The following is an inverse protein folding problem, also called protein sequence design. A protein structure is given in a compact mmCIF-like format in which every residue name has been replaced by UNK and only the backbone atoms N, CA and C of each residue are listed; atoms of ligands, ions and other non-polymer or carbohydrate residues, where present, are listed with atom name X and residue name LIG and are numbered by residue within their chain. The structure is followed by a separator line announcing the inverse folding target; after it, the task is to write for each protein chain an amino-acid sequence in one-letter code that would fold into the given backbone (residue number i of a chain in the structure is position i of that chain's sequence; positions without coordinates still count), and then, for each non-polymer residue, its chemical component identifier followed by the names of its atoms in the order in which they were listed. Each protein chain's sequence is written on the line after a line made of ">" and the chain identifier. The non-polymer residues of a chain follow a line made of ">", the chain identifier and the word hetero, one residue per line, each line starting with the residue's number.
data_IF_392257156329
#
_entry.id   IF_392257156329
#
_cell.length_a   1.000
_cell.length_b   1.000
_cell.length_c   1.000
_cell.angle_alpha   90.00
_cell.angle_beta   90.00
_cell.angle_gamma   90.00
#
_symmetry.space_group_name_H-M   'P 1'
#
loop_
_entity.id
_entity.type
_entity.pdbx_description
1 polymer ?
#
# COMPACT_ATOMS: atom_id res chain seq x y z
N UNK A 1 17.95 -7.60 40.51
CA UNK A 1 19.04 -8.29 40.15
C UNK A 1 19.42 -8.84 38.54
N UNK A 2 19.54 -8.18 37.49
CA UNK A 2 19.91 -8.40 36.17
C UNK A 2 19.82 -7.13 35.15
N UNK A 3 19.83 -5.72 35.74
CA UNK A 3 19.58 -4.90 34.76
C UNK A 3 20.95 -4.48 33.86
N UNK A 4 21.58 -4.42 34.12
CA UNK A 4 23.26 -3.84 34.11
C UNK A 4 24.00 -4.96 32.91
N UNK A 5 23.27 -6.35 33.28
CA UNK A 5 24.07 -7.33 32.05
C UNK A 5 22.77 -7.02 30.75
N UNK A 6 22.00 -7.33 30.57
CA UNK A 6 21.22 -6.76 29.09
C UNK A 6 21.53 -5.46 28.92
N UNK A 7 21.49 -4.35 29.54
CA UNK A 7 21.83 -3.40 28.79
C UNK A 7 23.40 -3.64 28.02
N UNK A 8 24.55 -4.30 29.07
CA UNK A 8 26.11 -4.35 28.20
C UNK A 8 25.86 -5.25 27.20
N UNK A 9 24.99 -6.10 27.08
CA UNK A 9 24.83 -7.00 25.92
C UNK A 9 24.47 -6.69 24.31
N UNK A 10 23.51 -5.68 25.13
CA UNK A 10 22.35 -4.89 23.82
C UNK A 10 23.70 -4.21 23.25
N UNK A 11 24.63 -3.40 24.24
CA UNK A 11 25.64 -2.76 23.97
C UNK A 11 26.34 -2.94 22.77
N UNK A 12 26.97 -4.22 23.10
CA UNK A 12 28.11 -5.24 22.82
C UNK A 12 27.69 -5.38 21.28
N UNK A 13 26.21 -5.61 21.49
CA UNK A 13 25.58 -6.06 19.59
C UNK A 13 25.49 -5.25 18.83
N UNK A 14 25.35 -3.84 19.61
CA UNK A 14 25.13 -2.78 18.75
C UNK A 14 26.98 -2.40 17.74
N UNK A 15 27.76 -2.70 19.29
CA UNK A 15 29.08 -2.44 18.24
C UNK A 15 29.48 -3.39 17.66
N UNK A 16 29.11 -4.67 17.23
CA UNK A 16 29.57 -5.67 16.26
C UNK A 16 28.84 -5.22 15.72
N UNK A 17 27.50 -4.99 15.36
CA UNK A 17 26.65 -4.76 14.27
C UNK A 17 27.41 -3.46 13.47
N UNK A 18 27.77 -2.28 13.78
CA UNK A 18 28.28 -1.01 13.64
C UNK A 18 29.77 -1.60 12.79
N UNK A 19 30.39 -2.32 13.85
CA UNK A 19 31.50 -2.43 12.91
C UNK A 19 31.34 -3.28 11.64
N UNK A 20 30.48 -4.71 11.78
CA UNK A 20 30.37 -5.34 10.67
C UNK A 20 29.67 -4.31 9.39
N UNK A 21 28.87 -3.55 9.18
CA UNK A 21 28.45 -2.57 8.51
C UNK A 21 29.60 -1.73 7.81
N UNK A 22 30.17 -1.80 8.78
CA UNK A 22 31.57 -0.05 8.56
C UNK A 22 32.53 -1.11 8.06
N UNK A 23 33.04 -2.29 8.34
CA UNK A 23 33.67 -3.28 7.77
C UNK A 23 33.67 -4.07 6.44
N UNK A 24 32.84 -4.26 6.67
CA UNK A 24 32.43 -5.58 5.83
C UNK A 24 31.34 -5.88 4.74
N UNK A 25 30.31 -4.42 4.79
CA UNK A 25 28.98 -4.14 4.30
C UNK A 25 29.76 -3.65 3.31
N UNK A 26 29.33 -3.65 1.95
CA UNK A 26 30.20 -2.91 0.70
C UNK A 26 28.36 -2.68 -0.08
N UNK A 27 28.88 -0.93 -0.42
CA UNK A 27 27.61 -0.64 -1.44
C UNK A 27 28.62 -0.33 -2.98
N UNK A 28 27.18 -0.54 -3.99
CA UNK A 28 27.43 -0.45 -5.23
C UNK A 28 26.93 1.04 -5.34
N UNK A 29 27.82 1.73 -5.78
CA UNK A 29 27.28 3.59 -6.15
C UNK A 29 27.47 3.22 -7.44
N UNK A 30 26.46 3.48 -8.12
CA UNK A 30 25.94 4.35 -9.77
C UNK A 30 25.09 5.21 -9.45
N UNK A 31 25.88 5.87 -10.79
CA UNK A 31 25.39 7.34 -11.03
C UNK A 31 24.36 6.86 -12.23
N UNK A 32 23.61 7.65 -12.44
CA UNK A 32 22.69 7.73 -13.43
C UNK A 32 22.97 9.22 -14.19
N UNK A 33 23.14 8.70 -16.05
CA UNK A 33 23.53 10.08 -17.07
C UNK A 33 22.45 10.57 -17.14
N UNK A 34 22.43 11.67 -17.32
CA UNK A 34 21.25 12.47 -17.47
C UNK A 34 20.67 11.86 -18.98
N UNK A 35 20.73 11.46 -19.43
CA UNK A 35 20.11 10.47 -20.93
C UNK A 35 19.52 9.46 -20.69
N UNK A 36 19.66 8.74 -19.67
CA UNK A 36 19.15 7.34 -18.70
C UNK A 36 17.83 7.20 -18.29
N UNK A 37 16.84 6.90 -18.78
CA UNK A 37 15.36 6.40 -17.95
C UNK A 37 15.61 5.69 -16.50
N UNK A 38 15.29 6.78 -15.48
CA UNK A 38 16.16 6.08 -14.24
C UNK A 38 15.12 4.73 -13.84
N UNK A 39 14.23 4.29 -14.15
CA UNK A 39 13.09 3.39 -14.18
C UNK A 39 13.32 2.09 -14.78
N UNK A 40 13.79 2.02 -16.27
CA UNK A 40 14.13 1.19 -17.03
C UNK A 40 15.73 0.82 -16.70
N UNK A 41 16.86 1.92 -16.16
CA UNK A 41 17.64 1.14 -15.59
C UNK A 41 17.35 0.57 -14.60
N UNK A 42 16.91 0.68 -13.34
CA UNK A 42 16.22 0.05 -12.22
C UNK A 42 15.49 -0.78 -12.37
N UNK A 43 15.23 -1.10 -13.43
CA UNK A 43 14.24 -2.54 -14.26
C UNK A 43 15.09 -3.25 -14.29
N UNK A 44 16.04 -3.03 -14.91
CA UNK A 44 17.38 -3.65 -15.46
C UNK A 44 18.02 -4.03 -14.59
N UNK A 45 18.67 -3.77 -13.54
CA UNK A 45 19.68 -3.50 -12.61
C UNK A 45 18.81 -4.66 -11.84
N UNK A 46 17.21 -4.91 -11.30
CA UNK A 46 16.68 -5.49 -10.39
C UNK A 46 16.45 -7.23 -11.53
N UNK A 47 16.55 -7.03 -12.72
CA UNK A 47 16.20 -8.29 -13.32
C UNK A 47 17.57 -9.80 -12.54
N UNK A 48 16.49 -10.97 -12.59
CA UNK A 48 17.37 -11.83 -11.84
C UNK A 48 17.41 -11.51 -9.91
N UNK A 49 17.13 -10.25 -9.34
CA UNK A 49 16.63 -10.41 -8.27
C UNK A 49 15.68 -10.09 -7.89
N UNK A 50 14.70 -10.15 -6.29
CA UNK A 50 13.88 -9.85 -5.51
C UNK A 50 13.39 -8.36 -6.45
N UNK A 51 12.33 -8.69 -7.52
CA UNK A 51 11.72 -7.37 -7.97
C UNK A 51 11.11 -6.72 -7.20
N UNK A 52 10.69 -5.47 -7.09
CA UNK A 52 9.90 -4.20 -6.66
C UNK A 52 8.25 -4.75 -6.58
N UNK A 53 7.72 -4.59 -5.74
CA UNK A 53 6.37 -4.59 -5.96
C UNK A 53 5.69 -3.36 -6.03
N UNK A 54 4.43 -3.39 -6.80
CA UNK A 54 3.93 -1.95 -7.13
C UNK A 54 4.35 -0.91 -6.29
N UNK A 55 3.92 -1.64 -4.63
CA UNK A 55 3.40 -0.78 -3.65
C UNK A 55 5.04 0.13 -3.09
N UNK A 56 5.96 -0.83 -3.41
CA UNK A 56 7.65 -0.33 -2.95
C UNK A 56 7.70 0.80 -4.00
N UNK A 57 7.58 0.45 -5.04
CA UNK A 57 8.20 1.78 -6.51
C UNK A 57 6.45 2.80 -6.10
N UNK A 58 5.24 2.85 -5.60
CA UNK A 58 4.65 3.90 -5.18
C UNK A 58 5.28 4.32 -4.19
N UNK A 59 5.50 3.88 -2.85
CA UNK A 59 6.02 4.69 -1.62
C UNK A 59 7.19 5.33 -2.20
N UNK A 60 7.86 4.69 -3.18
CA UNK A 60 9.01 5.39 -3.55
C UNK A 60 8.56 6.88 -4.45
N UNK A 61 7.59 6.68 -5.24
CA UNK A 61 7.01 8.15 -5.99
C UNK A 61 6.59 8.78 -4.75
N UNK A 62 5.58 8.52 -3.65
CA UNK A 62 5.38 9.41 -2.66
C UNK A 62 6.13 10.26 -1.86
N UNK A 63 7.04 9.55 -1.76
CA UNK A 63 8.58 10.02 -1.07
C UNK A 63 9.58 10.87 -2.13
N UNK A 64 9.25 10.94 -3.17
CA UNK A 64 10.30 11.52 -3.72
C UNK A 64 10.18 13.31 -3.55
N UNK A 65 10.97 13.98 -4.00
CA UNK A 65 11.38 15.39 -3.59
C UNK A 65 10.41 16.19 -5.29
N UNK A 66 9.27 16.60 -5.26
CA UNK A 66 9.11 17.16 -6.43
C UNK A 66 9.44 18.46 -6.67
N UNK A 67 9.57 19.18 -5.87
CA UNK A 67 9.83 20.86 -5.32
C UNK A 67 11.07 21.11 -4.28
N UNK A 68 11.56 21.92 -4.44
CA UNK A 68 12.71 22.59 -3.24
C UNK A 68 12.14 22.75 -1.90
N UNK A 69 10.25 23.18 -1.96
CA UNK A 69 9.65 23.13 -1.02
C UNK A 69 8.80 22.01 -0.45
N UNK A 70 9.36 20.96 -0.53
CA UNK A 70 8.29 19.77 0.18
C UNK A 70 9.74 19.23 0.95
N UNK A 71 9.27 19.94 1.76
CA UNK A 71 9.29 19.83 3.82
C UNK A 71 9.52 18.25 3.99
N UNK A 72 10.53 18.37 4.49
CA UNK A 72 11.26 16.85 4.80
C UNK A 72 10.26 16.13 5.72
N UNK A 73 9.77 17.54 6.49
CA UNK A 73 8.41 16.69 7.66
C UNK A 73 6.95 15.97 6.83
N UNK A 74 6.83 16.55 6.10
CA UNK A 74 5.44 16.09 5.14
C UNK A 74 5.97 14.51 4.79
N UNK A 75 6.96 14.08 4.00
CA UNK A 75 7.41 12.96 3.62
C UNK A 75 7.46 11.80 4.93
N UNK A 76 7.88 12.56 6.45
CA UNK A 76 8.50 11.70 7.93
C UNK A 76 6.96 11.11 7.82
N UNK A 77 5.77 12.21 7.84
CA UNK A 77 4.61 12.22 7.73
C UNK A 77 3.53 10.85 7.33
N UNK A 78 4.19 11.30 5.76
CA UNK A 78 3.63 10.44 4.74
C UNK A 78 3.84 8.72 5.42
N UNK A 79 5.20 8.87 5.31
CA UNK A 79 6.12 7.02 6.23
C UNK A 79 5.22 6.46 6.76
N UNK A 80 5.39 7.94 8.04
CA UNK A 80 4.44 7.15 9.41
C UNK A 80 3.15 6.89 9.04
N UNK A 81 2.17 7.36 8.48
CA UNK A 81 0.45 7.09 7.80
C UNK A 81 0.91 5.79 6.99
N UNK A 82 2.04 5.71 5.93
CA UNK A 82 1.81 4.79 5.06
C UNK A 82 2.00 3.18 6.49
N UNK A 83 3.06 3.55 7.04
CA UNK A 83 3.32 2.27 7.82
C UNK A 83 2.27 2.06 8.65
N UNK A 84 1.57 3.05 9.44
CA UNK A 84 -0.02 2.55 9.92
C UNK A 84 -0.76 2.05 9.63
N UNK A 85 -1.47 2.39 7.94
CA UNK A 85 -1.94 1.65 6.82
C UNK A 85 -1.37 0.22 6.87
N UNK A 86 -0.39 0.26 6.41
CA UNK A 86 0.31 -1.40 6.42
C UNK A 86 0.35 -2.14 7.89
N UNK A 87 -0.17 -1.41 9.08
CA UNK A 87 -0.25 -2.16 10.18
C UNK A 87 -1.34 -2.80 10.77
N UNK A 88 -2.52 -1.73 9.95
CA UNK A 88 -3.83 -1.74 10.26
C UNK A 88 -4.40 -3.07 9.66
N UNK A 89 -3.40 -2.95 8.09
CA UNK A 89 -4.24 -4.11 7.35
C UNK A 89 -3.44 -5.84 7.64
N UNK A 90 -2.68 -5.72 8.84
CA UNK A 90 -1.84 -7.02 9.07
C UNK A 90 -2.15 -7.34 10.44
N UNK A 91 -3.12 -6.42 10.82
CA UNK A 91 -3.89 -6.90 12.12
C UNK A 91 -4.80 -8.00 12.26
N UNK A 92 -4.99 -8.38 13.77
CA UNK A 92 -5.64 -9.52 13.93
C UNK A 92 -6.39 -10.20 13.09
N UNK A 93 -5.11 -11.28 12.77
CA UNK A 93 -4.96 -12.54 12.06
C UNK A 93 -5.50 -12.23 10.59
N UNK A 94 -5.24 -11.06 10.09
CA UNK A 94 -5.70 -10.25 8.16
C UNK A 94 -7.39 -10.74 8.47
N UNK A 95 -8.10 -10.54 9.17
CA UNK A 95 -9.64 -10.31 9.63
C UNK A 95 -9.99 -9.09 8.78
N UNK A 96 -9.27 -7.81 7.93
CA UNK A 96 -9.48 -7.11 7.62
C UNK A 96 -9.13 -7.43 6.05
N UNK A 97 -7.96 -7.94 6.13
CA UNK A 97 -7.84 -8.73 4.69
C UNK A 97 -9.02 -9.14 4.18
N UNK A 98 -9.32 -10.41 4.73
CA UNK A 98 -10.30 -10.97 4.50
C UNK A 98 -11.71 -10.35 3.97
N UNK A 99 -11.96 -9.71 4.74
CA UNK A 99 -13.03 -8.78 4.23
C UNK A 99 -13.05 -8.07 2.81
N UNK A 100 -12.16 -7.87 2.52
CA UNK A 100 -11.47 -7.00 1.51
C UNK A 100 -11.72 -7.69 0.27
N UNK A 101 -11.07 -8.99 0.68
CA UNK A 101 -10.88 -10.37 -0.58
C UNK A 101 -10.92 -11.66 -0.02
N UNK A 102 -11.41 -12.76 -1.18
CA UNK A 102 -10.99 -13.68 -0.96
C UNK A 102 -9.23 -14.42 -1.08
N UNK A 103 -8.55 -13.71 -1.42
CA UNK A 103 -7.81 -14.09 -2.29
C UNK A 103 -6.69 -14.06 -1.16
N UNK A 104 -5.62 -15.26 -1.01
CA UNK A 104 -4.72 -15.36 -0.01
C UNK A 104 -3.52 -14.37 0.39
N UNK A 105 -3.12 -13.76 1.72
CA UNK A 105 -2.60 -13.16 1.83
C UNK A 105 -0.98 -13.41 1.35
N UNK A 106 -1.12 -14.13 0.56
CA UNK A 106 0.36 -14.66 0.06
C UNK A 106 0.83 -13.91 -1.37
N UNK A 107 -0.14 -13.75 -1.74
CA UNK A 107 0.15 -13.18 -3.35
C UNK A 107 0.50 -11.74 -3.17
N UNK A 108 0.46 -11.20 -1.81
CA UNK A 108 0.70 -9.70 -1.48
C UNK A 108 1.39 -9.40 -0.46
N UNK A 109 3.34 -9.26 -0.77
CA UNK A 109 3.97 -9.50 -0.13
C UNK A 109 3.40 -7.91 1.07
N UNK A 110 3.10 -6.82 0.50
CA UNK A 110 3.31 -5.66 0.74
C UNK A 110 1.35 -5.46 0.31
N UNK A 111 0.66 -5.38 2.17
CA UNK A 111 -0.89 -5.13 2.03
C UNK A 111 -1.77 -4.05 1.57
N UNK A 112 -0.64 -3.11 1.65
CA UNK A 112 -1.16 -1.78 0.87
C UNK A 112 -1.20 -1.94 -0.60
N UNK A 113 -0.79 -2.77 -1.16
CA UNK A 113 -1.01 -2.73 -2.45
C UNK A 113 -2.46 -3.39 -2.91
N UNK A 114 -3.16 -3.83 -2.46
CA UNK A 114 -4.51 -4.56 -2.38
C UNK A 114 -5.19 -3.14 -2.53
N UNK A 115 -5.00 -1.82 -1.57
CA UNK A 115 -5.84 -0.89 -1.67
C UNK A 115 -5.33 -0.15 -3.26
N UNK A 116 -3.96 -0.30 -3.43
CA UNK A 116 -4.10 0.56 -4.55
C UNK A 116 -4.11 -0.04 -5.98
N UNK A 117 -4.12 -1.96 -5.73
CA UNK A 117 -4.93 -1.95 -6.96
C UNK A 117 -6.10 -2.28 -7.04
N UNK A 118 -7.25 -1.62 -5.84
CA UNK A 118 -8.84 -1.22 -5.94
C UNK A 118 -8.73 0.09 -6.26
N UNK A 119 -7.80 1.31 -6.09
CA UNK A 119 -7.68 2.37 -6.39
C UNK A 119 -7.59 2.51 -7.76
N UNK A 120 -6.50 1.79 -8.53
CA UNK A 120 -6.26 1.67 -10.10
C UNK A 120 -6.98 1.18 -10.79
N UNK A 121 -8.28 0.34 -10.45
CA UNK A 121 -8.98 -0.61 -10.70
C UNK A 121 -8.50 -1.64 -12.03
N UNK A 122 -7.34 -2.10 -11.11
CA UNK A 122 -6.71 -3.57 -11.82
C UNK A 122 -7.71 -4.52 -12.10
N UNK A 123 -7.40 -5.26 -12.69
CA UNK A 123 -8.56 -6.61 -13.13
C UNK A 123 -7.73 -7.59 -12.92
N UNK A 124 -8.47 -8.86 -12.62
CA UNK A 124 -7.81 -10.19 -12.83
C UNK A 124 -7.48 -10.32 -13.57
N UNK A 125 -7.32 -9.94 -14.73
CA UNK A 125 -6.65 -9.98 -16.05
C UNK A 125 -5.81 -9.35 -16.29
N UNK A 126 -5.79 -8.27 -15.64
CA UNK A 126 -4.10 -7.31 -16.35
C UNK A 126 -3.05 -8.28 -16.40
N UNK A 127 -2.44 -8.18 -17.21
CA UNK A 127 -0.79 -8.69 -17.39
C UNK A 127 -0.27 -8.03 -17.39
N UNK A 128 -0.07 -6.14 -17.56
CA UNK A 128 0.83 -5.66 -17.47
C UNK A 128 1.38 -5.67 -15.61
N UNK A 129 2.27 -6.32 -14.92
CA UNK A 129 2.77 -6.08 -14.20
C UNK A 129 2.95 -4.96 -13.59
N UNK A 130 2.89 -3.82 -13.50
CA UNK A 130 3.28 -2.32 -13.28
C UNK A 130 2.11 -1.75 -13.57
N UNK A 131 1.25 -2.20 -14.11
CA UNK A 131 -0.26 -1.50 -14.09
C UNK A 131 -0.29 -0.76 -13.15
N UNK A 132 -0.48 -1.25 -12.20
CA UNK A 132 -1.15 0.18 -10.78
C UNK A 132 0.27 0.75 -10.59
N UNK A 133 1.48 0.80 -10.79
CA UNK A 133 2.60 1.94 -10.46
C UNK A 133 1.97 2.41 -11.45
N UNK A 134 2.07 2.42 -12.96
CA UNK A 134 2.02 3.82 -13.76
C UNK A 134 0.57 4.41 -14.17
N UNK A 135 -0.56 3.80 -13.38
CA UNK A 135 -1.28 4.52 -12.83
C UNK A 135 -1.40 5.33 -11.56
N UNK A 136 -0.55 5.03 -10.75
CA UNK A 136 -0.27 6.30 -9.90
C UNK A 136 0.57 7.29 -10.16
N UNK A 137 1.81 6.92 -10.77
CA UNK A 137 2.44 7.52 -11.35
C UNK A 137 2.29 9.18 -12.06
N UNK A 138 1.20 8.36 -12.82
CA UNK A 138 0.28 9.34 -13.89
C UNK A 138 -0.90 10.03 -13.30
N UNK A 139 -1.06 9.99 -11.80
CA UNK A 139 -2.04 10.34 -11.30
C UNK A 139 -1.47 11.21 -10.54
N UNK A 140 -0.21 10.96 -10.01
CA UNK A 140 0.61 11.82 -9.23
C UNK A 140 1.20 12.83 -9.85
N UNK A 141 1.82 12.80 -10.98
CA UNK A 141 2.12 13.75 -12.05
C UNK A 141 1.04 14.80 -12.61
N UNK A 142 0.11 14.35 -12.47
CA UNK A 142 -1.14 14.97 -13.16
C UNK A 142 -2.07 16.00 -11.84
N UNK A 143 -1.87 15.12 -10.85
CA UNK A 143 -2.77 16.22 -9.80
C UNK A 143 -1.47 16.30 -8.38
N UNK A 144 -0.99 16.16 -8.22
CA UNK A 144 0.20 16.39 -6.99
C UNK A 144 0.50 15.25 -6.02
N UNK A 145 1.51 15.19 -5.39
CA UNK A 145 1.53 13.76 -4.74
C UNK A 145 0.72 13.95 -3.42
N UNK A 146 0.60 15.09 -3.05
CA UNK A 146 -0.80 15.08 -1.80
C UNK A 146 -1.89 15.29 -1.70
N UNK A 147 -2.57 16.06 -3.10
CA UNK A 147 -3.96 15.16 -3.65
C UNK A 147 -3.91 13.49 -3.47
N UNK A 148 -3.10 12.80 -4.19
CA UNK A 148 -3.19 11.41 -4.36
C UNK A 148 -3.24 10.59 -3.31
N UNK A 149 -2.33 11.50 -2.01
CA UNK A 149 -1.83 10.64 -1.10
C UNK A 149 -3.38 11.32 0.12
N UNK A 150 -4.00 12.25 0.38
CA UNK A 150 -4.98 12.28 1.02
C UNK A 150 -6.07 11.54 0.01
N UNK A 151 -6.46 11.29 -1.10
CA UNK A 151 -7.12 10.19 -1.68
C UNK A 151 -6.97 8.81 -1.49
N UNK A 152 -6.01 8.26 -1.23
CA UNK A 152 -5.18 7.11 -0.30
C UNK A 152 -5.74 7.16 1.36
N UNK A 153 -5.36 8.24 2.04
CA UNK A 153 -6.25 7.84 3.10
C UNK A 153 -7.48 7.97 3.50
N UNK A 154 -8.27 8.81 2.38
CA UNK A 154 -9.42 8.76 2.55
C UNK A 154 -10.20 7.17 2.36
N UNK A 155 -9.90 6.73 1.12
CA UNK A 155 -10.13 5.19 0.37
C UNK A 155 -10.14 4.14 1.67
N UNK A 156 -8.70 3.90 2.12
CA UNK A 156 -8.22 3.68 3.67
C UNK A 156 -9.68 3.68 5.04
N UNK A 157 -9.85 5.21 5.02
CA UNK A 157 -11.13 5.12 6.20
C UNK A 157 -12.15 4.86 5.76
N UNK A 158 -12.47 4.56 4.64
CA UNK A 158 -14.00 4.48 4.11
C UNK A 158 -13.89 2.77 4.30
N UNK A 159 -12.91 2.31 3.76
CA UNK A 159 -12.81 0.63 4.44
C UNK A 159 -12.80 0.67 5.58
N UNK A 160 -12.13 1.23 6.40
CA UNK A 160 -12.39 1.00 8.16
C UNK A 160 -13.73 1.31 8.77
N UNK A 161 -14.36 1.95 8.18
CA UNK A 161 -15.88 2.56 8.30
C UNK A 161 -16.58 1.26 7.54
N UNK A 162 -16.62 0.49 6.89
CA UNK A 162 -17.43 -0.12 6.01
C UNK A 162 -17.32 -1.58 6.87
N UNK A 163 -15.77 -1.92 7.45
CA UNK A 163 -15.54 -2.95 8.64
C UNK A 163 -16.01 -2.62 10.09
N UNK A 164 -16.28 -1.78 10.34
CA UNK A 164 -16.59 -1.34 11.62
C UNK A 164 -17.81 -1.06 12.27
N UNK A 165 -18.65 -1.05 11.00
CA UNK A 165 -19.86 -0.85 10.86
C UNK A 165 -20.83 -1.84 10.86
N UNK A 166 -21.24 -2.56 11.46
CA UNK A 166 -22.09 -4.02 11.48
C UNK A 166 -23.14 -3.91 10.06
N UNK A 167 -23.53 -2.99 9.64
CA UNK A 167 -24.59 -3.03 8.69
C UNK A 167 -23.53 -3.28 7.07
N UNK A 168 -22.55 -2.78 7.12
CA UNK A 168 -21.88 -2.48 6.23
C UNK A 168 -21.26 -3.84 5.56
N UNK A 169 -20.56 -4.35 6.99
CA UNK A 169 -19.65 -5.70 7.25
C UNK A 169 -20.55 -6.68 6.40
N UNK A 170 -21.77 -6.89 7.08
CA UNK A 170 -22.32 -7.95 6.70
C UNK A 170 -22.73 -7.93 5.42
N UNK A 171 -23.45 -7.09 4.74
CA UNK A 171 -24.20 -6.82 3.61
C UNK A 171 -22.73 -6.77 2.81
N UNK A 172 -21.53 -6.03 2.73
CA UNK A 172 -20.15 -6.42 1.71
C UNK A 172 -19.67 -7.35 1.63
N UNK A 173 -19.30 -7.68 3.05
CA UNK A 173 -18.68 -8.83 3.08
C UNK A 173 -19.50 -10.31 3.04
N UNK A 174 -20.94 -10.09 2.50
CA UNK A 174 -21.67 -11.62 2.00
C UNK A 174 -21.19 -11.10 -0.03
N UNK A 175 -21.30 -9.89 -0.01
CA UNK A 175 -21.44 -9.74 -1.83
C UNK A 175 -20.07 -10.60 -2.18
N UNK A 176 -19.11 -10.36 -1.53
CA UNK A 176 -17.31 -10.52 -1.59
C UNK A 176 -17.13 -11.92 -1.39
N UNK A 177 -17.75 -12.42 -0.25
CA UNK A 177 -17.62 -14.18 0.08
C UNK A 177 -18.33 -14.98 -0.97
N UNK A 178 -19.21 -14.32 -1.41
CA UNK A 178 -20.40 -15.35 -2.47
C UNK A 178 -19.49 -14.87 -3.65
N UNK A 179 -18.48 -14.10 -4.00
CA UNK A 179 -18.34 -14.03 -5.05
C UNK A 179 -19.20 -13.32 -6.18
N UNK A 180 -19.56 -12.63 -5.73
CA UNK A 180 -20.73 -11.85 -6.66
C UNK A 180 -20.84 -10.49 -7.00
N UNK A 181 -19.70 -9.73 -6.01
CA UNK A 181 -18.66 -8.46 -6.01
C UNK A 181 -17.71 -8.75 -5.50
N UNK A 182 -16.63 -7.49 -6.21
CA UNK A 182 -15.16 -7.39 -5.80
C UNK A 182 -15.28 -5.81 -5.26
N UNK A 183 -14.15 -5.87 -4.44
CA UNK A 183 -14.26 -4.80 -3.71
C UNK A 183 -14.16 -3.16 -4.14
N UNK A 184 -13.38 -3.55 -5.95
CA UNK A 184 -13.30 -2.50 -6.65
C UNK A 184 -14.47 -1.93 -6.66
N UNK A 185 -15.34 -3.00 -7.14
CA UNK A 185 -16.66 -2.78 -7.72
C UNK A 185 -17.69 -2.01 -7.02
N UNK A 186 -17.56 -2.56 -5.63
CA UNK A 186 -18.13 -1.69 -4.38
C UNK A 186 -17.76 -0.30 -4.18
N UNK A 187 -16.49 0.06 -4.58
CA UNK A 187 -16.13 1.03 -4.15
C UNK A 187 -16.53 1.76 -5.51
N UNK A 188 -16.77 1.33 -6.81
CA UNK A 188 -17.26 2.51 -7.72
C UNK A 188 -18.99 2.76 -7.75
N UNK A 189 -19.48 1.03 -6.99
CA UNK A 189 -20.56 1.59 -6.27
C UNK A 189 -20.95 2.76 -5.11
N UNK A 190 -20.20 2.93 -4.39
CA UNK A 190 -20.33 4.36 -3.32
C UNK A 190 -19.64 5.38 -3.61
N UNK A 191 -19.50 5.68 -4.89
CA UNK A 191 -18.78 6.69 -5.32
C UNK A 191 -20.05 7.83 -5.18
N UNK A 192 -19.44 8.78 -4.92
CA UNK A 192 -20.50 9.96 -4.91
C UNK A 192 -21.70 9.92 -4.54
N UNK A 193 -22.27 8.46 -3.51
CA UNK A 193 -23.16 8.59 -3.09
C UNK A 193 -23.46 8.75 -1.64
N UNK A 194 -25.10 9.24 -1.44
CA UNK A 194 -25.22 9.23 0.24
C UNK A 194 -25.15 7.98 0.46
N UNK A 195 -25.13 7.66 1.97
CA UNK A 195 -24.82 6.28 2.51
C UNK A 195 -26.37 5.56 2.94
N UNK A 196 -27.73 6.10 2.71
CA UNK A 196 -28.61 5.44 2.26
C UNK A 196 -29.16 5.14 0.98
N UNK A 197 -28.47 5.61 0.31
CA UNK A 197 -28.63 5.53 -0.93
C UNK A 197 -27.49 4.29 -1.41
N UNK A 198 -26.68 4.25 -0.83
CA UNK A 198 -25.47 2.83 -0.97
C UNK A 198 -26.40 2.09 -0.21
N UNK A 199 -26.60 2.20 0.81
CA UNK A 199 -27.16 0.53 1.95
C UNK A 199 -27.96 0.25 0.69
N UNK A 200 -29.43 0.98 0.08
CA UNK A 200 -30.66 0.44 -0.92
C UNK A 200 -29.52 -0.37 -2.16
N UNK A 201 -28.74 0.52 -2.38
CA UNK A 201 -28.23 -0.43 -3.85
C UNK A 201 -27.18 -1.98 -3.16
N UNK A 202 -26.96 -1.83 -2.23
CA UNK A 202 -26.38 -3.21 -1.54
C UNK A 202 -27.52 -4.35 -1.34
N UNK A 203 -28.64 -3.43 -0.90
CA UNK A 203 -30.14 -4.49 -0.82
C UNK A 203 -30.60 -5.35 -1.83
N UNK A 204 -30.28 -4.50 -3.10
CA UNK A 204 -30.98 -4.65 -4.31
C UNK A 204 -29.90 -5.59 -4.82
N UNK A 205 -28.17 -5.66 -5.19
CA UNK A 205 -27.65 -6.68 -5.01
C UNK A 205 -27.49 -7.87 -4.00
N UNK A 206 -27.63 -8.01 -3.13
CA UNK A 206 -27.98 -8.91 -2.34
C UNK A 206 -29.54 -9.72 -2.86
N UNK A 207 -30.16 -9.17 -3.07
CA UNK A 207 -31.95 -9.69 -3.16
C UNK A 207 -31.32 -10.36 -4.89
N UNK A 208 -30.15 -10.08 -5.50
CA UNK A 208 -30.78 -10.30 -6.81
C UNK A 208 -29.19 -11.59 -6.99
N UNK A 209 -28.42 -11.76 -6.13
CA UNK A 209 -27.29 -12.90 -5.75
C UNK A 209 -27.89 -13.84 -5.31
#
# INVERSE_FOLDING_TARGET
>A
ENFGDDANRKSMALLELMNYLINKVKVIWYEVGDDEDPIELFTRLNIGRIQLTNAELIKALLLKNYNDDDIDKDKIERSIQWDGIEKELRREKDELWYFLTTQSVSIYPTRIELLFDMMSGKTHNEKERYFTFFWFEHEINARGVKVVWEEIQKNFLQIKEWYTDSLFYHKIGYLISSGYKTMPEIFNLAKDKRKSVFIKELDNLIAES
#
